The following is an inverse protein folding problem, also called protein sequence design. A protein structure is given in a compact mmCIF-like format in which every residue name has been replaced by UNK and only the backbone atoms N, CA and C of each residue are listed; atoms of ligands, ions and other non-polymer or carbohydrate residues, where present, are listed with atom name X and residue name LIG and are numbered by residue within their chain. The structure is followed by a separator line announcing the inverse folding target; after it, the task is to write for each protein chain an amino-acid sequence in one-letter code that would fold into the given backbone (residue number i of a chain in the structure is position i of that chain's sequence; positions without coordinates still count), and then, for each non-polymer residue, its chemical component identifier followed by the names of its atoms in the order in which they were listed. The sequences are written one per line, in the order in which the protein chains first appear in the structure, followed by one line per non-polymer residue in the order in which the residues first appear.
data_IF_688411384094
#
_entry.id   IF_688411384094
#
_cell.length_a   1.000
_cell.length_b   1.000
_cell.length_c   1.000
_cell.angle_alpha   90.00
_cell.angle_beta   90.00
_cell.angle_gamma   90.00
#
_symmetry.space_group_name_H-M   'P 1'
#
loop_
_entity.id
_entity.type
_entity.pdbx_description
1 polymer ?
#
# COMPACT_ATOMS: atom_id res chain seq x y z
N UNK A 1 15.02 17.20 -12.37
CA UNK A 1 15.05 15.73 -12.24
C UNK A 1 13.67 15.62 -12.68
N UNK A 2 13.12 15.25 -13.51
CA UNK A 2 11.52 14.98 -13.33
C UNK A 2 11.42 13.53 -12.79
N UNK A 3 10.72 13.00 -11.98
CA UNK A 3 10.18 11.80 -11.73
C UNK A 3 8.84 11.53 -11.97
N UNK A 4 9.37 10.49 -13.09
CA UNK A 4 7.92 9.92 -13.74
C UNK A 4 7.30 8.85 -12.95
N UNK A 5 6.01 8.47 -12.54
CA UNK A 5 5.23 7.91 -11.67
C UNK A 5 5.78 6.49 -11.91
N UNK A 6 6.01 5.52 -10.86
CA UNK A 6 6.36 4.29 -10.76
C UNK A 6 5.34 3.22 -11.44
N UNK A 7 5.69 2.64 -12.48
CA UNK A 7 4.38 1.72 -13.07
C UNK A 7 4.90 1.52 -14.60
N UNK A 8 6.16 1.94 -15.32
CA UNK A 8 6.37 2.37 -16.65
C UNK A 8 7.99 0.83 -16.81
N UNK A 9 8.01 -0.09 -16.79
CA UNK A 9 9.35 -1.20 -17.34
C UNK A 9 10.02 -0.59 -18.59
N UNK A 10 10.46 0.79 -18.66
CA UNK A 10 11.08 1.20 -19.42
C UNK A 10 12.65 1.62 -18.84
N UNK A 11 13.26 0.75 -18.72
CA UNK A 11 15.00 0.24 -18.00
C UNK A 11 15.27 1.68 -18.98
N UNK A 12 15.66 2.95 -19.18
CA UNK A 12 16.48 3.75 -20.35
C UNK A 12 17.95 3.72 -19.40
N UNK A 13 19.40 3.64 -20.04
CA UNK A 13 20.03 4.42 -19.19
C UNK A 13 20.91 5.04 -20.11
N UNK A 14 21.42 6.59 -19.92
CA UNK A 14 21.09 7.68 -20.88
C UNK A 14 22.80 7.92 -20.78
N UNK A 15 23.72 7.52 -21.19
CA UNK A 15 25.09 8.29 -20.67
C UNK A 15 25.37 9.27 -21.32
N UNK A 16 25.61 10.40 -20.84
CA UNK A 16 25.90 11.75 -21.63
C UNK A 16 27.46 12.28 -21.55
N UNK A 17 28.36 12.01 -22.90
CA UNK A 17 29.69 12.79 -23.03
C UNK A 17 29.76 13.77 -23.58
N UNK A 18 30.74 14.73 -23.32
CA UNK A 18 30.78 16.00 -24.05
C UNK A 18 32.19 16.02 -24.52
N UNK A 19 31.81 15.87 -26.24
CA UNK A 19 33.34 16.40 -26.39
C UNK A 19 33.25 17.68 -27.97
N UNK A 20 33.72 18.50 -26.62
CA UNK A 20 33.64 20.01 -27.25
C UNK A 20 32.01 20.38 -26.97
N UNK A 21 31.50 21.25 -28.34
CA UNK A 21 30.76 22.01 -28.00
C UNK A 21 29.74 20.95 -28.78
N UNK A 22 29.67 19.50 -28.56
CA UNK A 22 28.86 18.19 -29.02
C UNK A 22 28.59 17.42 -27.86
N UNK A 23 27.26 17.62 -27.40
CA UNK A 23 26.55 16.59 -26.48
C UNK A 23 26.58 15.23 -26.72
N UNK A 24 27.27 13.82 -26.77
CA UNK A 24 26.56 12.74 -27.11
C UNK A 24 26.11 12.30 -26.40
N UNK A 25 24.74 11.30 -26.62
CA UNK A 25 23.96 10.96 -25.92
C UNK A 25 23.85 9.37 -26.41
N UNK A 26 24.04 8.38 -25.33
CA UNK A 26 23.70 6.98 -25.92
C UNK A 26 22.65 6.75 -25.21
N UNK A 27 21.61 6.38 -25.61
CA UNK A 27 20.34 5.61 -24.93
C UNK A 27 20.10 4.31 -25.21
N UNK A 28 20.47 3.39 -24.06
CA UNK A 28 20.13 1.93 -24.08
C UNK A 28 18.63 1.52 -24.00
N UNK A 29 17.99 1.36 -24.48
CA UNK A 29 16.50 0.49 -24.74
C UNK A 29 16.26 -0.46 -24.62
N UNK A 30 16.27 -1.37 -22.95
CA UNK A 30 15.67 -2.73 -23.25
C UNK A 30 14.22 -2.70 -23.32
N UNK A 31 13.54 -3.27 -24.52
CA UNK A 31 12.25 -3.74 -24.73
C UNK A 31 12.40 -5.44 -24.40
N UNK A 32 11.63 -5.21 -23.45
CA UNK A 32 10.88 -7.12 -23.05
C UNK A 32 10.50 -7.52 -24.34
N UNK A 33 11.18 -8.74 -24.80
CA UNK A 33 10.79 -9.99 -25.69
C UNK A 33 10.03 -10.73 -24.64
N UNK A 34 9.04 -11.53 -25.02
CA UNK A 34 7.92 -12.18 -23.88
C UNK A 34 9.22 -13.46 -23.07
N UNK A 35 10.41 -13.71 -23.52
CA UNK A 35 11.09 -14.79 -22.93
C UNK A 35 12.64 -14.49 -23.23
N UNK A 36 13.10 -13.85 -23.34
CA UNK A 36 14.67 -13.62 -23.15
C UNK A 36 14.64 -11.76 -23.48
N UNK A 37 15.67 -11.41 -22.57
CA UNK A 37 16.17 -9.85 -22.62
C UNK A 37 17.14 -10.32 -23.66
N UNK A 38 17.20 -9.97 -24.48
CA UNK A 38 18.65 -10.09 -25.70
C UNK A 38 18.23 -8.65 -25.83
N UNK A 39 19.63 -8.05 -25.79
CA UNK A 39 19.62 -6.21 -26.21
C UNK A 39 19.85 -6.33 -27.79
N UNK A 40 18.88 -5.92 -28.07
CA UNK A 40 18.87 -6.09 -30.25
C UNK A 40 19.35 -4.46 -30.45
N UNK A 41 19.56 -3.47 -29.78
CA UNK A 41 19.96 -2.23 -30.40
C UNK A 41 20.73 -1.26 -29.87
N UNK A 42 21.63 -0.97 -30.05
CA UNK A 42 22.43 0.47 -29.61
C UNK A 42 22.26 1.16 -31.10
N UNK A 43 21.69 2.32 -30.41
CA UNK A 43 21.33 3.11 -31.51
C UNK A 43 22.95 4.64 -31.10
N UNK A 44 23.88 4.62 -31.64
CA UNK A 44 24.52 6.40 -31.33
C UNK A 44 23.96 7.01 -31.76
N UNK A 45 23.29 8.25 -31.26
CA UNK A 45 22.91 9.18 -31.68
C UNK A 45 23.12 10.38 -31.35
N UNK A 46 23.28 11.94 -32.67
CA UNK A 46 24.52 12.64 -32.73
C UNK A 46 23.73 13.89 -32.54
N UNK A 47 22.84 14.66 -31.17
CA UNK A 47 22.35 15.50 -32.17
C UNK A 47 23.11 16.82 -32.15
N UNK A 48 23.23 17.74 -32.50
CA UNK A 48 23.48 18.90 -32.38
C UNK A 48 22.94 19.29 -31.10
N UNK A 49 23.78 20.69 -30.32
CA UNK A 49 22.98 21.18 -28.74
C UNK A 49 22.51 22.28 -29.38
N UNK A 50 21.01 22.28 -29.01
CA UNK A 50 19.97 23.52 -29.59
C UNK A 50 19.17 23.96 -28.38
N UNK A 51 20.13 23.79 -27.42
CA UNK A 51 19.27 24.33 -25.78
C UNK A 51 18.20 24.08 -25.38
N UNK A 52 17.76 22.27 -25.63
CA UNK A 52 16.48 21.90 -25.18
C UNK A 52 17.22 20.58 -24.37
N UNK A 53 16.42 20.08 -23.16
CA UNK A 53 17.01 19.76 -21.94
C UNK A 53 16.12 18.11 -22.39
N UNK A 54 14.99 17.94 -22.83
CA UNK A 54 13.97 16.67 -23.12
C UNK A 54 14.13 16.18 -24.83
N UNK A 55 13.82 15.10 -24.95
CA UNK A 55 13.61 14.79 -26.02
C UNK A 55 13.41 13.62 -26.11
N UNK A 56 12.25 12.80 -27.10
CA UNK A 56 11.37 12.08 -27.53
C UNK A 56 11.48 11.38 -28.71
N UNK A 57 11.06 9.54 -28.44
CA UNK A 57 11.05 9.18 -29.70
C UNK A 57 10.19 8.48 -30.18
N UNK A 58 9.62 9.33 -31.56
CA UNK A 58 8.52 8.73 -32.29
C UNK A 58 9.05 8.19 -33.72
N UNK A 59 8.20 6.83 -33.88
CA UNK A 59 8.89 6.47 -35.12
C UNK A 59 10.08 5.94 -36.09
N UNK A 60 10.99 5.81 -34.69
CA UNK A 60 12.58 5.91 -35.02
C UNK A 60 13.27 7.16 -35.12
N UNK A 61 12.39 8.57 -34.93
CA UNK A 61 13.29 9.79 -35.24
C UNK A 61 12.97 10.21 -33.41
N UNK A 62 14.49 11.30 -33.18
CA UNK A 62 14.50 12.04 -32.30
C UNK A 62 13.90 13.13 -32.62
N UNK A 63 12.77 13.85 -31.90
CA UNK A 63 12.76 15.03 -31.75
C UNK A 63 12.55 15.89 -30.22
N UNK A 64 12.88 17.17 -30.36
CA UNK A 64 13.42 17.76 -29.38
C UNK A 64 12.06 18.32 -28.69
N UNK A 65 11.32 18.42 -27.81
CA UNK A 65 10.25 18.68 -26.95
C UNK A 65 10.59 19.31 -25.37
N UNK A 66 9.66 20.49 -25.69
CA UNK A 66 9.69 21.40 -24.33
C UNK A 66 8.99 20.32 -22.88
N UNK A 67 8.35 19.79 -22.75
CA UNK A 67 7.65 19.19 -21.81
C UNK A 67 6.56 17.12 -22.32
N UNK A 68 7.49 16.62 -22.34
CA UNK A 68 7.43 14.62 -22.61
C UNK A 68 6.54 14.25 -21.81
N UNK A 69 6.39 15.09 -20.96
CA UNK A 69 5.48 14.42 -19.56
C UNK A 69 3.47 14.93 -20.31
N UNK A 70 3.80 15.94 -20.48
CA UNK A 70 2.12 16.84 -21.11
C UNK A 70 1.94 15.88 -22.47
N UNK A 71 2.27 15.70 -23.35
CA UNK A 71 2.50 15.21 -24.41
C UNK A 71 2.35 13.83 -24.38
N UNK A 72 2.36 12.81 -23.64
CA UNK A 72 2.17 11.36 -23.22
C UNK A 72 1.36 11.24 -22.44
N UNK A 73 0.74 12.05 -21.52
CA UNK A 73 -0.69 12.45 -21.04
C UNK A 73 -1.67 12.85 -21.67
N UNK A 74 -1.15 13.73 -23.28
CA UNK A 74 -2.08 14.11 -24.03
C UNK A 74 -2.92 12.96 -25.01
N UNK A 75 -0.96 11.86 -25.59
CA UNK A 75 -1.74 10.63 -26.10
C UNK A 75 -2.66 9.89 -25.58
N UNK A 76 -2.04 9.50 -24.06
CA UNK A 76 -3.72 8.46 -23.66
C UNK A 76 -4.87 9.46 -23.48
N UNK A 77 -5.20 10.70 -22.93
CA UNK A 77 -6.14 11.24 -23.32
C UNK A 77 -6.92 11.06 -24.51
N UNK A 78 -6.19 11.45 -25.85
CA UNK A 78 -7.24 10.58 -27.14
C UNK A 78 -7.24 9.66 -27.53
N UNK A 79 -6.46 8.52 -26.69
CA UNK A 79 -6.63 7.35 -27.03
C UNK A 79 -7.85 6.70 -26.13
N UNK A 80 -7.70 7.45 -24.88
CA UNK A 80 -8.92 7.06 -23.75
C UNK A 80 -10.36 7.43 -24.48
N UNK A 81 -9.90 8.87 -24.77
CA UNK A 81 -11.80 9.07 -25.79
C UNK A 81 -11.63 8.09 -26.93
N UNK A 82 -10.63 7.92 -27.59
CA UNK A 82 -11.03 6.96 -28.96
C UNK A 82 -11.70 5.24 -28.74
N UNK A 83 -11.01 5.21 -27.33
CA UNK A 83 -11.77 3.47 -26.99
C UNK A 83 -13.60 3.99 -26.00
N UNK A 84 -13.74 4.98 -25.78
CA UNK A 84 -15.21 5.69 -25.26
C UNK A 84 -14.77 5.65 -23.43
N UNK A 85 -13.49 5.72 -23.09
CA UNK A 85 -13.13 5.59 -21.52
C UNK A 85 -13.31 7.07 -21.24
N UNK A 86 -13.65 8.08 -22.05
CA UNK A 86 -13.78 9.64 -21.35
C UNK A 86 -14.72 10.29 -22.24
N UNK A 87 -15.47 10.85 -21.44
CA UNK A 87 -16.77 11.75 -22.52
C UNK A 87 -15.66 12.66 -23.24
N UNK A 88 -16.29 13.21 -24.49
CA UNK A 88 -15.68 13.99 -25.34
C UNK A 88 -15.71 15.56 -24.69
N UNK A 89 -16.57 15.65 -23.53
CA UNK A 89 -16.62 16.73 -22.30
C UNK A 89 -15.70 16.74 -21.64
N UNK A 90 -14.94 16.04 -21.14
CA UNK A 90 -13.89 15.29 -20.26
C UNK A 90 -12.64 15.64 -20.66
N UNK A 91 -12.37 15.30 -22.13
CA UNK A 91 -11.35 15.61 -23.09
C UNK A 91 -11.16 16.73 -23.56
N UNK A 92 -12.30 18.10 -23.47
CA UNK A 92 -11.97 18.99 -24.21
C UNK A 92 -11.66 20.04 -22.50
N UNK A 93 -11.86 19.38 -21.36
CA UNK A 93 -11.77 19.96 -19.96
C UNK A 93 -10.49 19.85 -19.98
N UNK A 94 -9.51 18.80 -20.98
CA UNK A 94 -8.14 18.66 -20.12
C UNK A 94 -7.17 18.62 -21.15
N UNK A 95 -7.48 18.81 -22.54
CA UNK A 95 -7.20 18.62 -23.68
C UNK A 95 -5.78 19.96 -23.86
N UNK A 96 -5.90 21.17 -22.85
CA UNK A 96 -5.63 22.65 -22.80
C UNK A 96 -4.47 22.42 -21.39
N UNK A 97 -4.53 21.37 -20.78
CA UNK A 97 -4.22 21.72 -19.42
C UNK A 97 -2.88 21.36 -19.74
N UNK A 98 -1.95 21.62 -18.26
CA UNK A 98 -0.59 21.27 -18.26
C UNK A 98 0.23 20.68 -17.39
N UNK A 99 0.88 20.06 -16.91
CA UNK A 99 1.85 19.45 -15.46
C UNK A 99 0.44 18.98 -14.80
N UNK A 100 0.75 19.38 -13.42
CA UNK A 100 -0.05 18.45 -12.81
C UNK A 100 -1.61 18.46 -12.70
N UNK A 101 -2.12 19.93 -13.46
CA UNK A 101 -3.12 19.67 -13.16
C UNK A 101 -3.85 19.12 -14.13
N UNK A 102 -2.87 18.34 -15.46
CA UNK A 102 -3.54 17.75 -16.55
C UNK A 102 -3.35 16.34 -15.86
N UNK A 103 -2.32 16.19 -14.82
CA UNK A 103 -2.17 14.18 -14.27
C UNK A 103 -3.39 13.96 -13.26
N UNK A 104 -3.78 15.36 -12.48
CA UNK A 104 -4.91 15.53 -11.47
C UNK A 104 -6.33 15.49 -12.04
N UNK A 105 -6.66 16.31 -13.46
CA UNK A 105 -7.73 16.15 -14.53
C UNK A 105 -8.18 14.70 -14.90
N UNK A 106 -6.76 14.08 -15.55
CA UNK A 106 -7.11 13.12 -16.20
C UNK A 106 -7.62 11.57 -15.04
N UNK A 107 -6.23 11.96 -13.88
CA UNK A 107 -7.33 10.71 -13.17
C UNK A 107 -8.75 10.79 -12.49
N UNK A 108 -8.57 11.86 -12.27
CA UNK A 108 -10.23 12.25 -12.32
C UNK A 108 -11.48 12.02 -12.96
N UNK A 109 -10.97 12.37 -14.53
CA UNK A 109 -12.00 12.12 -15.59
C UNK A 109 -12.26 10.57 -15.83
N UNK A 110 -11.11 9.73 -15.68
CA UNK A 110 -11.38 8.61 -15.87
C UNK A 110 -12.17 7.64 -14.26
N UNK A 111 -12.32 8.57 -12.96
CA UNK A 111 -13.08 7.73 -12.31
C UNK A 111 -14.09 8.35 -12.49
N UNK A 112 -14.14 9.49 -12.73
CA UNK A 112 -16.30 10.19 -12.95
C UNK A 112 -16.65 9.43 -14.05
N UNK A 113 -15.79 9.09 -15.20
CA UNK A 113 -16.54 7.96 -16.21
C UNK A 113 -17.12 6.73 -15.69
N UNK A 114 -16.14 5.97 -14.73
CA UNK A 114 -16.24 4.86 -14.25
C UNK A 114 -17.44 5.07 -13.73
N UNK A 115 -17.60 6.14 -12.87
CA UNK A 115 -18.98 6.25 -12.39
C UNK A 115 -20.48 6.81 -13.01
N UNK A 116 -20.20 7.23 -14.48
CA UNK A 116 -21.39 7.80 -15.10
C UNK A 116 -21.23 6.31 -15.68
N UNK A 117 -20.42 4.90 -16.33
CA UNK A 117 -20.53 4.05 -17.20
C UNK A 117 -21.32 2.84 -16.01
N UNK A 118 -20.69 3.21 -14.87
CA UNK A 118 -21.64 2.06 -13.57
C UNK A 118 -23.35 2.51 -13.32
N UNK A 119 -23.43 4.14 -13.58
CA UNK A 119 -24.63 4.76 -13.31
C UNK A 119 -25.81 4.48 -14.55
N UNK A 120 -25.13 4.49 -15.34
CA UNK A 120 -26.11 4.32 -16.68
C UNK A 120 -26.25 3.01 -16.97
N UNK A 121 -25.47 1.78 -16.54
CA UNK A 121 -25.75 0.53 -15.90
C UNK A 121 -26.95 0.25 -15.16
N UNK A 122 -26.72 0.78 -14.11
CA UNK A 122 -27.72 1.09 -12.93
C UNK A 122 -29.05 1.11 -13.16
N UNK A 123 -29.17 2.54 -13.91
CA UNK A 123 -30.77 2.96 -14.30
C UNK A 123 -31.01 2.04 -15.19
N UNK A 124 -30.60 0.77 -16.14
CA UNK A 124 -31.03 -0.06 -17.60
C UNK A 124 -31.48 -0.91 -16.74
N UNK A 125 -31.11 -1.61 -15.83
CA UNK A 125 -30.88 -2.67 -15.37
C UNK A 125 -32.58 -2.90 -13.90
N UNK A 126 -32.92 -3.02 -14.60
CA UNK A 126 -34.92 -3.01 -13.36
C UNK A 126 -34.84 -4.05 -12.57
N UNK A 127 -34.75 -3.68 -11.17
CA UNK A 127 -34.81 -4.85 -10.18
C UNK A 127 -34.21 -6.09 -10.51
N UNK A 128 -33.34 -6.44 -9.27
CA UNK A 128 -32.54 -7.32 -8.90
C UNK A 128 -31.21 -7.23 -9.05
N UNK A 129 -29.75 -6.43 -9.22
CA UNK A 129 -28.55 -6.14 -8.98
C UNK A 129 -28.12 -5.56 -7.99
N UNK A 130 -27.96 -5.70 -6.45
CA UNK A 130 -27.69 -4.79 -5.68
C UNK A 130 -25.63 -4.72 -6.23
N UNK A 131 -25.41 -3.35 -5.94
CA UNK A 131 -23.19 -3.27 -6.39
C UNK A 131 -23.76 -2.65 -7.92
N UNK A 132 -22.93 -1.89 -8.23
CA UNK A 132 -21.71 -1.30 -7.78
C UNK A 132 -21.33 -0.13 -7.72
N UNK A 133 -21.14 0.56 -6.67
CA UNK A 133 -20.30 1.95 -5.97
C UNK A 133 -19.14 0.97 -4.89
N UNK A 134 -18.30 1.46 -4.80
CA UNK A 134 -17.17 0.76 -4.08
C UNK A 134 -18.06 0.76 -2.78
N UNK A 135 -18.15 -0.02 -2.49
CA UNK A 135 -18.68 -0.41 -0.91
C UNK A 135 -17.80 0.52 -0.14
N UNK A 136 -18.05 1.40 0.90
CA UNK A 136 -17.35 1.87 1.84
C UNK A 136 -18.13 2.05 2.88
N UNK A 137 -17.98 1.05 3.84
CA UNK A 137 -18.84 1.26 5.30
C UNK A 137 -19.02 2.43 5.80
N UNK A 138 -19.56 3.22 6.27
CA UNK A 138 -19.83 4.80 7.28
C UNK A 138 -20.17 4.40 8.66
N UNK A 139 -20.00 2.89 9.12
CA UNK A 139 -20.02 2.68 10.47
C UNK A 139 -19.82 1.22 10.82
N UNK A 140 -19.12 0.97 11.70
CA UNK A 140 -18.72 -0.09 12.14
C UNK A 140 -19.92 -1.34 12.39
N UNK A 141 -21.05 -0.99 12.26
CA UNK A 141 -22.36 -1.91 11.99
C UNK A 141 -22.52 -2.45 10.58
N UNK A 142 -22.54 -1.68 9.72
CA UNK A 142 -22.38 -1.67 8.29
C UNK A 142 -20.96 -2.37 7.40
N UNK A 143 -19.99 -2.22 8.32
CA UNK A 143 -19.22 -2.95 8.06
C UNK A 143 -19.27 -4.50 8.32
N UNK A 144 -19.82 -4.93 9.45
CA UNK A 144 -19.96 -6.31 9.94
C UNK A 144 -21.14 -6.90 9.49
N UNK A 145 -21.76 -6.06 8.66
CA UNK A 145 -23.24 -6.51 7.91
C UNK A 145 -22.10 -6.61 6.48
N UNK A 146 -21.32 -6.23 5.97
CA UNK A 146 -21.37 -6.33 4.67
C UNK A 146 -19.64 -7.38 5.05
N UNK A 147 -19.12 -7.35 5.94
CA UNK A 147 -18.24 -8.51 6.30
C UNK A 147 -19.05 -10.20 6.04
N UNK A 148 -20.30 -10.30 6.65
CA UNK A 148 -20.82 -10.92 7.07
C UNK A 148 -21.41 -11.72 5.59
N UNK A 149 -21.85 -10.80 4.46
CA UNK A 149 -22.29 -11.55 3.59
C UNK A 149 -20.74 -11.73 2.45
N UNK A 150 -19.94 -11.30 3.11
CA UNK A 150 -18.88 -11.07 1.49
C UNK A 150 -18.92 -12.81 1.06
N UNK A 151 -19.08 -12.99 0.00
CA UNK A 151 -19.15 -14.76 -0.40
C UNK A 151 -17.49 -14.68 -0.76
N UNK A 152 -17.11 -13.92 -1.19
CA UNK A 152 -15.41 -13.84 -1.46
C UNK A 152 -14.72 -13.34 -0.60
N UNK A 153 -13.65 -14.56 0.07
CA UNK A 153 -12.71 -13.58 1.25
C UNK A 153 -11.72 -13.03 0.28
N UNK A 154 -10.67 -12.26 0.32
CA UNK A 154 -9.86 -11.81 0.27
C UNK A 154 -8.61 -12.90 0.60
N UNK A 155 -8.03 -13.15 -0.37
CA UNK A 155 -6.85 -14.36 -0.45
C UNK A 155 -5.85 -14.05 0.81
N UNK A 156 -5.79 -14.70 2.01
CA UNK A 156 -4.84 -14.39 2.72
C UNK A 156 -3.02 -15.21 2.46
N UNK A 157 -2.59 -13.88 2.52
CA UNK A 157 -1.05 -13.79 2.13
C UNK A 157 0.02 -14.15 3.10
N UNK A 158 0.90 -15.13 2.74
CA UNK A 158 2.46 -15.44 3.85
C UNK A 158 3.41 -14.32 4.33
N UNK A 159 2.81 -14.17 5.35
CA UNK A 159 4.21 -13.21 5.34
C UNK A 159 5.17 -14.03 5.90
N UNK A 160 6.66 -13.46 5.34
CA UNK A 160 7.98 -13.83 5.74
C UNK A 160 9.19 -13.03 5.84
N UNK A 161 9.49 -12.74 7.46
CA UNK A 161 10.20 -11.53 7.66
C UNK A 161 11.01 -11.58 9.36
N UNK A 162 10.64 -10.15 9.63
CA UNK A 162 11.13 -10.46 10.93
C UNK A 162 10.62 -9.80 11.87
N UNK A 163 10.20 -9.67 12.93
CA UNK A 163 9.67 -8.72 14.37
C UNK A 163 10.20 -8.59 15.14
N UNK A 164 9.68 -7.58 15.33
CA UNK A 164 10.39 -6.13 16.43
C UNK A 164 9.13 -6.18 17.68
N UNK A 165 9.55 -6.91 18.97
CA UNK A 165 8.63 -6.55 20.30
C UNK A 165 8.99 -5.97 21.35
N UNK A 166 8.55 -5.04 21.64
CA UNK A 166 8.25 -4.48 23.03
C UNK A 166 8.00 -5.54 23.85
N UNK A 167 8.75 -6.03 25.21
CA UNK A 167 7.97 -6.07 26.47
C UNK A 167 8.17 -4.83 27.79
N UNK A 168 7.40 -4.61 28.23
CA UNK A 168 7.79 -3.57 29.30
C UNK A 168 8.41 -4.27 30.52
N UNK A 169 9.19 -4.25 31.28
CA UNK A 169 10.15 -4.41 32.21
C UNK A 169 9.57 -4.96 33.35
N UNK A 170 9.91 -5.97 34.43
CA UNK A 170 8.83 -6.71 35.10
C UNK A 170 8.67 -5.40 36.42
N UNK A 171 9.43 -4.54 36.43
CA UNK A 171 9.46 -3.92 37.78
C UNK A 171 7.88 -2.89 37.24
N UNK A 172 8.17 -2.26 35.75
CA UNK A 172 7.02 -1.75 35.40
C UNK A 172 5.59 -2.44 35.27
N UNK A 173 5.16 -3.63 35.15
CA UNK A 173 4.38 -4.28 34.51
C UNK A 173 3.23 -4.69 35.70
N UNK A 174 2.08 -4.83 35.70
CA UNK A 174 1.00 -4.94 36.46
C UNK A 174 0.94 -6.70 36.97
N UNK A 175 0.72 -6.62 38.09
CA UNK A 175 0.21 -8.04 38.54
C UNK A 175 -0.74 -9.06 37.55
N UNK A 176 0.69 -9.46 36.70
CA UNK A 176 -0.65 -11.18 36.05
C UNK A 176 -0.04 -10.74 34.52
N UNK A 177 0.62 -9.83 34.39
CA UNK A 177 1.39 -9.52 32.94
C UNK A 177 2.69 -10.13 32.90
N UNK A 178 2.59 -10.92 31.46
CA UNK A 178 3.82 -11.52 31.44
C UNK A 178 5.30 -10.74 30.59
N UNK A 179 6.13 -11.33 31.02
CA UNK A 179 7.53 -10.66 30.04
C UNK A 179 8.16 -11.44 29.04
N UNK A 180 7.73 -12.88 28.85
CA UNK A 180 7.64 -13.52 27.55
C UNK A 180 7.70 -13.13 26.44
N UNK A 181 8.46 -12.52 24.94
CA UNK A 181 8.17 -11.92 24.00
C UNK A 181 7.66 -12.70 23.32
N UNK A 182 7.94 -14.44 23.66
CA UNK A 182 6.88 -15.19 22.63
C UNK A 182 5.31 -15.97 23.07
N UNK A 183 4.69 -15.11 23.57
CA UNK A 183 3.43 -15.08 24.66
C UNK A 183 2.39 -14.13 24.25
N UNK A 184 1.43 -14.02 23.99
CA UNK A 184 0.33 -13.17 23.92
C UNK A 184 0.04 -12.67 25.70
N UNK A 185 -0.48 -11.84 25.46
CA UNK A 185 -0.46 -10.90 27.21
C UNK A 185 -1.85 -11.27 27.80
N UNK A 186 -2.17 -12.51 28.68
CA UNK A 186 -3.49 -12.43 29.28
C UNK A 186 -3.85 -11.44 29.72
N UNK A 187 -3.37 -10.67 30.37
CA UNK A 187 -3.69 -9.16 30.85
C UNK A 187 -3.88 -8.45 30.48
N UNK A 188 -3.37 -8.10 29.19
CA UNK A 188 -3.97 -6.91 28.22
C UNK A 188 -5.01 -7.92 27.82
N UNK A 189 -5.02 -8.79 27.22
CA UNK A 189 -5.87 -9.46 26.34
C UNK A 189 -7.81 -9.43 27.87
N UNK A 190 -7.71 -9.45 28.67
CA UNK A 190 -8.36 -9.14 29.81
C UNK A 190 -8.69 -7.71 30.06
N UNK A 191 -7.68 -6.94 29.40
CA UNK A 191 -8.02 -5.65 30.18
C UNK A 191 -7.80 -4.55 29.33
N UNK A 192 -7.37 -4.61 28.43
CA UNK A 192 -6.95 -3.62 27.44
C UNK A 192 -7.58 -4.01 25.89
N UNK A 193 -8.61 -2.52 25.22
CA UNK A 193 -8.50 -2.54 23.99
C UNK A 193 -7.08 -1.86 22.97
N UNK A 194 -7.17 -2.75 22.15
CA UNK A 194 -5.99 -2.94 21.13
C UNK A 194 -6.58 -2.32 19.65
N UNK A 195 -5.87 -2.17 18.86
CA UNK A 195 -6.30 -1.40 17.59
C UNK A 195 -7.60 -2.49 16.93
N UNK A 196 -6.84 -4.18 16.63
CA UNK A 196 -7.68 -4.97 16.09
C UNK A 196 -7.84 -6.24 17.42
N UNK A 197 -8.09 -5.91 18.30
CA UNK A 197 -8.58 -6.91 19.52
C UNK A 197 -9.26 -6.23 20.89
N UNK A 198 -10.17 -6.52 20.68
CA UNK A 198 -10.74 -5.71 22.43
C UNK A 198 -10.59 -6.55 23.51
N UNK A 199 -11.26 -6.42 24.48
CA UNK A 199 -11.10 -6.82 25.55
C UNK A 199 -11.83 -7.97 25.37
N UNK A 200 -10.98 -9.15 25.89
CA UNK A 200 -11.78 -10.65 25.95
C UNK A 200 -10.98 -11.11 24.57
N UNK A 201 -10.44 -10.48 23.42
CA UNK A 201 -9.98 -10.97 22.20
C UNK A 201 -8.28 -10.88 22.25
N UNK A 202 -7.62 -12.15 22.16
CA UNK A 202 -6.28 -12.34 22.04
C UNK A 202 -5.55 -11.65 21.18
N UNK A 203 -4.40 -11.04 21.04
CA UNK A 203 -3.43 -10.50 19.84
C UNK A 203 -2.06 -10.30 20.05
N UNK A 204 -1.16 -10.98 19.39
CA UNK A 204 0.06 -10.93 19.75
C UNK A 204 0.60 -9.91 18.37
N UNK A 205 0.96 -8.35 19.24
CA UNK A 205 0.75 -7.30 18.57
C UNK A 205 2.81 -7.37 18.49
N UNK A 206 3.30 -7.23 16.68
CA UNK A 206 4.66 -6.93 16.96
C UNK A 206 4.67 -5.93 16.00
N UNK A 207 5.99 -5.22 15.28
CA UNK A 207 6.11 -4.33 14.04
C UNK A 207 6.78 -5.05 13.20
N UNK A 208 7.49 -5.36 11.91
CA UNK A 208 8.26 -5.36 10.78
C UNK A 208 9.71 -4.55 10.95
N UNK A 209 9.33 -3.07 11.46
CA UNK A 209 10.95 -2.58 11.80
C UNK A 209 10.85 -2.36 13.04
N UNK A 210 12.35 -2.10 13.42
CA UNK A 210 12.58 -1.41 14.89
C UNK A 210 12.19 -0.41 15.11
N UNK A 211 11.93 0.91 14.27
CA UNK A 211 11.84 1.93 14.21
C UNK A 211 9.99 2.22 14.52
N UNK A 212 9.48 1.32 13.77
CA UNK A 212 8.16 1.05 13.78
C UNK A 212 7.75 0.81 14.91
N UNK A 213 8.40 -0.16 15.39
CA UNK A 213 8.10 -1.11 17.01
C UNK A 213 8.26 0.19 18.17
N UNK A 214 9.72 1.70 18.04
CA UNK A 214 9.69 2.44 18.79
C UNK A 214 8.09 3.27 18.48
N UNK A 215 8.19 3.86 17.54
CA UNK A 215 7.07 4.91 17.19
C UNK A 215 5.73 4.23 18.17
N UNK A 216 5.88 2.69 17.96
CA UNK A 216 4.27 2.45 18.83
C UNK A 216 4.54 2.78 20.24
N UNK A 217 5.59 2.23 20.64
CA UNK A 217 6.10 2.77 21.91
C UNK A 217 5.47 3.79 22.73
N UNK A 218 6.72 5.03 22.04
CA UNK A 218 6.46 6.11 22.05
C UNK A 218 4.90 7.06 22.42
N UNK A 219 3.99 6.38 21.62
CA UNK A 219 3.00 7.08 21.74
C UNK A 219 2.17 6.69 22.58
N UNK A 220 2.59 5.46 23.58
CA UNK A 220 2.17 4.64 24.92
C UNK A 220 2.98 5.42 26.14
N UNK A 221 4.05 5.80 26.15
CA UNK A 221 5.06 5.92 27.19
C UNK A 221 5.84 7.63 26.70
N UNK A 222 5.20 8.45 26.30
CA UNK A 222 6.24 9.71 26.07
C UNK A 222 7.14 9.20 25.69
N UNK A 223 7.75 8.62 24.77
CA UNK A 223 8.95 8.29 24.17
C UNK A 223 9.97 7.47 25.06
N UNK A 224 9.52 7.20 26.35
CA UNK A 224 10.69 6.05 27.31
C UNK A 224 10.86 4.73 27.14
N UNK A 225 11.64 4.72 26.30
CA UNK A 225 12.02 3.18 25.67
C UNK A 225 12.95 2.27 26.92
N UNK A 226 12.70 3.35 27.57
CA UNK A 226 14.04 2.29 28.93
C UNK A 226 13.32 1.69 29.52
N UNK A 227 11.96 1.68 29.52
CA UNK A 227 10.73 0.79 30.57
C UNK A 227 10.41 -0.76 29.59
N UNK A 228 11.31 -0.60 28.63
CA UNK A 228 10.79 -2.00 27.83
C UNK A 228 12.52 -2.78 27.43
N UNK A 229 12.16 -4.01 27.48
CA UNK A 229 12.90 -4.88 27.10
C UNK A 229 12.84 -5.32 25.65
N UNK A 230 13.63 -4.60 24.36
CA UNK A 230 13.28 -4.94 23.18
C UNK A 230 13.43 -6.43 22.57
N UNK A 231 13.00 -7.37 21.63
CA UNK A 231 13.52 -7.75 21.33
C UNK A 231 13.37 -7.93 19.28
N UNK A 232 14.26 -8.73 18.70
CA UNK A 232 13.87 -9.38 17.66
C UNK A 232 14.21 -10.65 17.54
N UNK A 233 13.21 -11.00 16.22
CA UNK A 233 12.74 -12.20 15.87
C UNK A 233 13.27 -12.58 14.02
N UNK A 234 13.96 -12.95 13.63
CA UNK A 234 14.26 -13.56 12.43
C UNK A 234 13.84 -14.22 12.10
N UNK A 235 13.31 -14.94 10.77
CA UNK A 235 13.10 -15.33 9.70
C UNK A 235 11.68 -16.00 10.35
N UNK A 236 10.84 -15.75 10.66
CA UNK A 236 9.52 -15.15 11.19
C UNK A 236 9.02 -15.74 9.74
N UNK A 237 7.96 -17.08 9.50
CA UNK A 237 7.08 -17.57 8.66
C UNK A 237 5.78 -17.22 9.18
N UNK A 238 4.77 -17.08 8.54
CA UNK A 238 3.28 -17.29 8.69
C UNK A 238 2.44 -17.68 7.61
N UNK A 239 1.86 -18.10 7.64
CA UNK A 239 0.68 -18.37 5.99
C UNK A 239 -0.68 -17.85 6.48
N UNK A 240 -1.37 -17.46 5.37
CA UNK A 240 -2.92 -17.23 5.90
C UNK A 240 -2.86 -15.76 6.56
N UNK A 241 -2.18 -14.58 6.25
CA UNK A 241 -2.72 -13.66 7.03
C UNK A 241 -3.02 -12.55 6.13
N UNK A 242 -4.17 -12.02 6.92
CA UNK A 242 -4.87 -11.23 6.10
C UNK A 242 -4.18 -9.56 5.24
N UNK A 243 -3.64 -9.02 4.75
CA UNK A 243 -2.83 -7.92 4.03
C UNK A 243 -3.88 -6.65 3.87
N UNK A 244 -3.86 -5.87 4.76
CA UNK A 244 -4.67 -4.58 4.90
C UNK A 244 -3.31 -3.74 4.34
N UNK A 245 -2.14 -4.08 4.11
CA UNK A 245 -1.26 -2.67 3.60
C UNK A 245 -1.90 -2.85 1.99
N UNK A 246 -2.35 -3.63 1.42
CA UNK A 246 -2.93 -3.89 -0.33
C UNK A 246 -4.31 -2.98 -0.21
N UNK A 247 -4.36 -1.83 -1.15
CA UNK A 247 -5.57 -1.06 -1.26
C UNK A 247 -6.52 -1.96 -1.95
N UNK A 248 -5.98 -3.17 -2.94
CA UNK A 248 -7.53 -3.87 -3.27
C UNK A 248 -7.91 -4.96 -2.57
N UNK A 249 -7.39 -4.91 -1.31
CA UNK A 249 -7.79 -5.54 -0.12
C UNK A 249 -8.93 -5.22 0.70
N UNK A 250 -8.38 -3.86 0.99
CA UNK A 250 -8.85 -2.60 1.76
C UNK A 250 -10.27 -2.15 1.19
N UNK A 251 -10.65 -2.26 0.26
CA UNK A 251 -11.46 -2.05 -0.94
C UNK A 251 -12.88 -3.09 -1.09
N UNK A 252 -12.36 -4.03 -1.15
CA UNK A 252 -12.55 -5.31 -1.29
C UNK A 252 -13.69 -5.52 0.58
N UNK A 253 -12.98 -5.44 1.40
CA UNK A 253 -13.43 -5.11 3.01
C UNK A 253 -14.83 -4.09 3.10
N UNK A 254 -14.52 -2.83 2.14
CA UNK A 254 -15.27 -1.56 2.32
C UNK A 254 -14.78 -0.95 3.31
N UNK A 255 -13.02 -0.26 3.28
CA UNK A 255 -12.67 0.21 4.53
C UNK A 255 -11.48 1.25 3.92
N UNK A 256 -11.15 2.29 4.28
CA UNK A 256 -10.14 3.09 3.41
C UNK A 256 -8.94 3.01 4.69
N UNK A 257 -7.36 3.48 3.94
CA UNK A 257 -6.62 3.52 5.31
C UNK A 257 -6.65 4.37 5.95
N UNK A 258 -7.46 5.39 6.33
CA UNK A 258 -7.85 6.28 7.02
C UNK A 258 -8.71 5.89 8.30
N UNK A 259 -9.96 5.11 7.91
CA UNK A 259 -10.61 4.59 9.14
C UNK A 259 -9.42 3.82 9.68
N UNK A 260 -8.65 2.30 9.30
CA UNK A 260 -7.90 1.62 9.58
C UNK A 260 -6.77 2.57 10.71
N UNK A 261 -6.16 3.45 10.25
CA UNK A 261 -5.32 4.45 11.00
C UNK A 261 -5.94 5.29 12.03
N UNK A 262 -7.21 5.49 11.82
CA UNK A 262 -8.44 6.48 12.65
C UNK A 262 -7.65 6.74 14.63
N UNK A 263 -7.04 7.72 15.10
CA UNK A 263 -6.61 8.40 15.84
C UNK A 263 -7.68 9.40 17.03
N UNK A 264 -7.32 9.35 18.25
CA UNK A 264 -8.68 10.17 18.88
C UNK A 264 -10.14 9.43 19.22
N UNK A 265 -11.42 9.79 19.01
CA UNK A 265 -12.35 9.70 19.31
C UNK A 265 -13.07 8.49 17.78
N UNK A 266 -13.29 7.43 18.51
CA UNK A 266 -13.81 6.37 17.54
C UNK A 266 -12.61 5.61 16.99
N UNK A 267 -11.46 5.53 17.15
CA UNK A 267 -10.26 5.12 16.28
C UNK A 267 -10.38 3.47 16.28
N UNK A 268 -11.17 2.91 16.71
CA UNK A 268 -11.37 1.25 16.62
C UNK A 268 -12.65 1.09 15.95
N UNK A 269 -13.44 1.96 15.85
CA UNK A 269 -14.48 1.68 15.43
C UNK A 269 -14.56 0.45 14.15
N UNK A 270 -14.04 0.49 13.03
CA UNK A 270 -13.54 -0.29 12.27
C UNK A 270 -12.66 -1.45 12.34
N UNK A 271 -11.71 -0.78 13.28
CA UNK A 271 -10.43 -2.14 13.19
C UNK A 271 -10.71 -3.41 14.06
N UNK A 272 -11.76 -3.43 15.11
CA UNK A 272 -12.63 -3.75 16.11
C UNK A 272 -13.14 -5.16 15.39
N UNK A 273 -14.31 -4.69 14.20
CA UNK A 273 -15.00 -5.36 13.68
C UNK A 273 -13.75 -6.30 12.87
N UNK A 274 -13.37 -5.63 11.59
CA UNK A 274 -12.05 -6.10 11.18
C UNK A 274 -11.14 -7.47 11.82
N UNK A 275 -11.07 -6.81 13.49
CA UNK A 275 -10.06 -7.80 14.29
C UNK A 275 -11.25 -8.97 14.80
N UNK A 276 -12.37 -8.94 15.04
CA UNK A 276 -13.20 -9.82 15.37
C UNK A 276 -13.37 -10.81 14.12
N UNK A 277 -13.86 -10.31 13.23
CA UNK A 277 -13.94 -10.91 11.49
C UNK A 277 -12.80 -12.03 10.87
N UNK A 278 -11.60 -11.13 11.05
CA UNK A 278 -10.05 -11.50 10.38
C UNK A 278 -9.94 -13.13 11.51
N UNK A 279 -9.97 -12.78 12.49
CA UNK A 279 -9.80 -13.98 13.36
C UNK A 279 -10.33 -15.41 13.52
N UNK A 280 -11.65 -15.22 12.79
CA UNK A 280 -12.22 -16.40 12.27
C UNK A 280 -11.65 -17.04 10.46
N UNK A 281 -11.33 -16.13 10.18
CA UNK A 281 -10.70 -16.49 8.57
C UNK A 281 -9.11 -16.48 8.38
N UNK A 282 -8.56 -15.98 9.24
CA UNK A 282 -7.03 -15.42 9.31
C UNK A 282 -6.25 -16.06 10.49
N UNK A 283 -4.89 -16.17 10.46
CA UNK A 283 -4.20 -16.33 10.96
C UNK A 283 -3.24 -14.79 12.05
N UNK A 284 -3.68 -13.82 11.17
CA UNK A 284 -3.48 -12.68 11.83
C UNK A 284 -3.78 -11.62 10.19
N UNK A 285 -3.03 -10.28 11.17
CA UNK A 285 -3.10 -8.80 10.25
C UNK A 285 -1.83 -8.52 10.20
N UNK A 286 -1.60 -8.08 8.47
CA UNK A 286 -0.58 -7.03 8.37
C UNK A 286 -1.35 -5.72 7.88
N UNK A 287 -0.57 -4.81 8.45
CA UNK A 287 -1.73 -3.15 8.82
C UNK A 287 -0.78 -2.22 8.57
N UNK A 288 -1.00 -1.21 8.33
CA UNK A 288 -0.23 0.36 8.26
C UNK A 288 -0.18 0.74 9.92
N UNK A 289 1.06 1.11 10.32
CA UNK A 289 1.37 1.42 11.72
C UNK A 289 0.36 3.20 11.38
N UNK A 290 -0.60 3.23 12.65
CA UNK A 290 -1.26 4.23 12.36
C UNK A 290 -0.96 5.85 13.39
N UNK A 291 0.37 5.55 14.19
CA UNK A 291 1.05 6.78 14.84
C UNK A 291 2.05 7.54 14.48
N UNK A 292 1.80 7.58 12.63
CA UNK A 292 2.80 8.51 12.04
C UNK A 292 4.01 8.20 11.51
N UNK A 293 4.13 8.45 10.29
CA UNK A 293 4.99 7.71 9.30
C UNK A 293 4.71 6.51 8.60
N UNK A 294 5.50 5.77 7.70
CA UNK A 294 5.03 4.82 6.83
C UNK A 294 5.64 3.26 7.22
N UNK A 295 4.97 2.79 8.38
CA UNK A 295 5.60 1.24 8.76
C UNK A 295 4.78 0.53 8.98
N UNK A 296 4.41 -1.14 9.29
CA UNK A 296 3.99 -2.27 8.87
C UNK A 296 4.11 -2.74 10.26
N UNK A 297 2.49 -3.00 10.80
CA UNK A 297 2.53 -3.96 12.17
C UNK A 297 1.83 -5.14 11.69
N UNK A 298 1.95 -6.12 12.74
CA UNK A 298 1.33 -7.55 12.40
C UNK A 298 0.93 -7.63 14.16
N UNK A 299 -0.44 -8.31 13.68
CA UNK A 299 -1.25 -9.07 14.99
C UNK A 299 -1.49 -10.11 14.42
N UNK A 300 -1.14 -11.58 15.30
CA UNK A 300 -1.54 -12.38 15.50
C UNK A 300 -2.43 -13.30 16.58
N UNK A 301 -3.08 -13.56 16.12
CA UNK A 301 -4.52 -13.87 16.91
C UNK A 301 -4.55 -14.71 17.78
N UNK A 302 -3.95 -15.77 17.38
CA UNK A 302 -4.24 -17.32 18.00
C UNK A 302 -2.92 -17.70 19.03
N UNK A 303 -2.18 -18.12 19.63
CA UNK A 303 -0.94 -18.38 20.92
C UNK A 303 -0.74 -19.73 19.97
N UNK A 304 -1.45 -20.59 19.43
CA UNK A 304 -1.00 -21.80 18.44
C UNK A 304 0.04 -21.28 17.61
N UNK A 305 -0.63 -20.27 16.87
CA UNK A 305 -0.01 -19.49 15.54
C UNK A 305 1.36 -18.53 15.77
N UNK A 306 1.67 -18.15 16.96
CA UNK A 306 2.51 -17.55 17.86
C UNK A 306 3.72 -18.61 17.70
N UNK A 307 3.25 -19.70 18.65
CA UNK A 307 4.18 -20.66 18.84
C UNK A 307 4.34 -21.64 17.88
N UNK A 308 3.93 -21.87 16.57
CA UNK A 308 4.58 -22.35 15.05
C UNK A 308 5.11 -21.40 14.51
N UNK A 309 4.92 -20.33 14.51
CA UNK A 309 6.03 -19.25 14.22
C UNK A 309 7.37 -19.22 14.75
N UNK A 310 7.52 -19.09 16.29
CA UNK A 310 8.69 -18.54 17.20
C UNK A 310 8.91 -19.43 18.06
N UNK A 311 8.58 -20.81 18.28
CA UNK A 311 8.81 -21.74 18.98
C UNK A 311 10.34 -21.92 18.82
N UNK A 312 10.96 -22.24 17.54
CA UNK A 312 12.05 -22.66 17.32
C UNK A 312 12.89 -21.40 17.08
N UNK A 313 12.53 -20.30 17.40
CA UNK A 313 13.83 -18.89 16.78
C UNK A 313 13.92 -18.81 18.27
N UNK A 314 15.23 -18.11 18.52
CA UNK A 314 15.82 -17.33 20.10
C UNK A 314 15.23 -16.45 19.68
N UNK A 315 14.98 -15.58 19.97
CA UNK A 315 14.62 -14.17 20.56
C UNK A 315 16.13 -13.33 20.82
N UNK A 316 16.52 -11.96 19.90
CA UNK A 316 17.26 -11.74 19.68
C UNK A 316 17.61 -10.19 21.23
N UNK A 317 18.12 -10.13 21.73
CA UNK A 317 17.78 -8.34 22.44
C UNK A 317 18.52 -7.42 21.73
N UNK A 318 17.67 -6.43 21.72
CA UNK A 318 17.76 -5.18 21.19
C UNK A 318 18.15 -4.20 22.24
N UNK A 319 19.65 -3.76 22.46
CA UNK A 319 20.10 -2.36 23.02
C UNK A 319 19.46 -1.00 23.10
#
# INVERSE_FOLDING_TARGET
MDAIPDGFGLFYSAFRGNTGNISNYTIALAIPAATTLSVKTVKQLVAKQQGKNVYRIVNNTVEATANATDEAARELLTKYLAQGDISQEAYNQLINKQGKELSDGLIKALDDEYDRFYKALSDNAGAGVQGVGKFIAKSGTELKTHLDDLVTLPVGKPYNGQFFKSMMKSEFLPPGANTNPKLIDDFATQNLDHRYSKIGESGYYVSKSNDGNIIEMGFNTGNDVSKYNRYKFENVTIDNMLDLTDDAVRQQLGVTEEMIKKLGEGKYEYTHVLGTWAKENYKGIIYPGAQGGNYINIIIFKQVDVDNALNSLTPIPLN
#
